data_IF_156246435179
#
_entry.id   IF_156246435179
#
_cell.length_a   1.000
_cell.length_b   1.000
_cell.length_c   1.000
_cell.angle_alpha   90.00
_cell.angle_beta   90.00
_cell.angle_gamma   90.00
#
_symmetry.space_group_name_H-M   'P 1'
#
loop_
_entity.id
_entity.type
_entity.pdbx_description
1 polymer ?
#
# COMPACT_ATOMS: atom_id res chain seq x y z
N UNK A 1 0.17 2.41 11.20
CA UNK A 1 0.22 4.32 11.70
C UNK A 1 0.30 4.86 10.96
N UNK A 2 0.76 5.00 9.71
CA UNK A 2 1.05 5.89 8.60
C UNK A 2 -0.24 6.52 8.16
N UNK A 3 -1.11 5.32 7.88
CA UNK A 3 -2.45 5.89 7.14
C UNK A 3 -3.26 6.49 8.31
N UNK A 4 -3.07 5.92 9.74
CA UNK A 4 -3.95 6.93 10.52
C UNK A 4 -3.99 7.92 11.05
N UNK A 5 -2.57 8.76 10.99
CA UNK A 5 -1.89 9.87 10.96
C UNK A 5 -2.49 10.57 9.81
N UNK A 6 -2.26 10.19 8.09
CA UNK A 6 -3.05 10.86 7.04
C UNK A 6 -4.58 11.12 7.17
N UNK A 7 -5.34 10.08 7.87
CA UNK A 7 -6.75 10.19 8.29
C UNK A 7 -6.68 11.25 9.26
N UNK A 8 -6.08 11.85 10.38
CA UNK A 8 -5.74 12.97 10.99
C UNK A 8 -5.89 12.34 12.44
N UNK A 9 -5.60 11.47 12.55
CA UNK A 9 -4.88 10.63 14.11
C UNK A 9 -5.79 11.16 14.88
N UNK A 10 -5.02 11.03 15.97
CA UNK A 10 -6.41 10.95 17.26
C UNK A 10 -7.76 12.22 17.24
N UNK A 11 -7.33 13.39 16.26
CA UNK A 11 -8.11 14.20 16.26
C UNK A 11 -9.47 13.61 15.06
N UNK A 12 -8.92 12.45 14.23
CA UNK A 12 -10.38 11.92 13.57
C UNK A 12 -10.70 10.69 14.50
N UNK A 13 -9.83 10.39 14.60
CA UNK A 13 -10.41 8.45 15.30
C UNK A 13 -9.66 8.87 17.10
N UNK A 14 -10.96 8.93 17.33
CA UNK A 14 -11.56 9.68 19.12
C UNK A 14 -12.97 9.10 19.21
N UNK A 15 -13.19 8.66 20.47
CA UNK A 15 -14.31 8.46 21.14
C UNK A 15 -15.19 9.72 21.34
N UNK A 16 -14.71 10.87 20.88
CA UNK A 16 -15.39 12.24 20.90
C UNK A 16 -16.01 12.75 19.65
N UNK A 17 -15.17 11.98 18.61
CA UNK A 17 -15.59 12.44 17.61
C UNK A 17 -17.22 12.01 16.69
N UNK A 18 -17.76 13.04 16.19
CA UNK A 18 -19.05 12.88 16.31
C UNK A 18 -19.17 12.36 14.40
N UNK A 19 -18.48 12.58 13.96
CA UNK A 19 -18.60 12.19 12.51
C UNK A 19 -17.86 10.58 12.21
N UNK A 20 -18.95 9.97 11.00
CA UNK A 20 -18.76 9.28 10.71
C UNK A 20 -16.83 8.17 11.02
N UNK A 21 -17.12 7.22 11.09
CA UNK A 21 -15.64 6.74 11.06
C UNK A 21 -15.09 6.71 9.74
N UNK A 22 -13.62 6.70 9.52
CA UNK A 22 -13.17 7.20 8.04
C UNK A 22 -12.98 5.60 7.47
N UNK A 23 -13.59 5.84 5.81
CA UNK A 23 -14.04 4.88 5.24
C UNK A 23 -12.53 4.74 4.20
N UNK A 24 -11.49 3.77 4.56
CA UNK A 24 -10.49 2.97 3.74
C UNK A 24 -10.65 1.84 2.79
N UNK A 25 -9.94 2.12 1.51
CA UNK A 25 -10.65 0.95 0.68
C UNK A 25 -8.96 0.62 0.35
N UNK A 26 -8.58 -0.72 0.64
CA UNK A 26 -7.50 -1.70 0.10
C UNK A 26 -7.56 -2.00 -0.92
N UNK A 27 -6.90 -2.14 -1.33
CA UNK A 27 -6.52 -2.56 -3.00
C UNK A 27 -5.34 -3.43 -3.23
N UNK A 28 -5.48 -4.90 -2.98
CA UNK A 28 -4.57 -5.83 -2.73
C UNK A 28 -4.63 -6.77 -4.30
N UNK A 29 -3.24 -6.45 -4.68
CA UNK A 29 -2.81 -7.69 -5.40
C UNK A 29 -2.27 -9.58 -4.88
N UNK A 30 -2.29 -10.71 -5.21
CA UNK A 30 -1.63 -11.87 -5.20
C UNK A 30 -0.57 -11.90 -4.94
N UNK A 31 0.06 -10.91 -4.17
CA UNK A 31 1.21 -11.05 -3.83
C UNK A 31 2.09 -10.55 -2.58
N UNK A 32 3.38 -10.57 -2.09
CA UNK A 32 4.39 -9.96 -0.88
C UNK A 32 3.08 -8.82 -0.48
N UNK A 33 3.23 -7.57 -1.40
CA UNK A 33 2.50 -6.08 -1.05
C UNK A 33 1.14 -5.97 -0.80
N UNK A 34 0.33 -7.36 -1.35
CA UNK A 34 -0.95 -7.22 -1.08
C UNK A 34 -1.16 -8.17 0.15
N UNK A 35 -0.37 -8.95 0.57
CA UNK A 35 -0.62 -9.07 2.09
C UNK A 35 -0.29 -8.31 3.02
N UNK A 36 0.59 -7.16 2.60
CA UNK A 36 1.29 -6.28 3.67
C UNK A 36 0.31 -5.37 3.61
N UNK A 37 -0.82 -5.02 2.90
CA UNK A 37 -2.00 -3.89 2.73
C UNK A 37 -3.26 -4.61 3.45
N UNK A 38 -3.52 -6.00 3.31
CA UNK A 38 -4.52 -6.70 3.78
C UNK A 38 -4.01 -6.95 5.26
N UNK A 39 -2.96 -6.80 5.67
CA UNK A 39 -2.22 -6.86 6.88
C UNK A 39 -2.54 -5.71 7.65
N UNK A 40 -2.53 -4.23 7.31
CA UNK A 40 -2.35 -3.06 7.77
C UNK A 40 -4.51 -3.24 7.62
N UNK A 41 -4.72 -3.48 6.58
CA UNK A 41 -6.47 -3.30 6.90
C UNK A 41 -7.16 -3.70 8.23
N UNK A 42 -6.98 -4.94 8.83
CA UNK A 42 -6.94 -5.46 9.90
C UNK A 42 -6.52 -4.73 10.98
N UNK A 43 -5.65 -3.94 11.10
CA UNK A 43 -5.25 -2.86 11.91
C UNK A 43 -5.90 -1.88 12.03
N UNK A 44 -6.56 -1.36 10.63
CA UNK A 44 -7.42 -0.59 10.61
C UNK A 44 -8.75 -0.69 11.00
N UNK A 45 -9.02 -1.75 10.97
CA UNK A 45 -10.51 -2.16 11.92
C UNK A 45 -10.32 -1.99 13.27
N UNK A 46 -9.38 -2.62 13.35
CA UNK A 46 -8.99 -1.90 15.45
C UNK A 46 -9.03 -0.78 15.52
N UNK A 47 -8.90 0.18 14.60
CA UNK A 47 -8.69 1.56 15.23
C UNK A 47 -9.89 2.28 14.95
N UNK A 48 -11.24 1.23 14.50
CA UNK A 48 -12.56 1.92 14.50
C UNK A 48 -12.95 2.62 12.98
N UNK A 49 -11.46 2.07 12.08
CA UNK A 49 -11.74 2.42 10.73
C UNK A 49 -12.94 1.59 10.04
N UNK A 50 -13.49 2.57 9.03
CA UNK A 50 -14.54 1.63 8.23
C UNK A 50 -13.38 0.87 6.76
N UNK A 51 -13.16 -0.23 7.03
CA UNK A 51 -12.59 -0.88 5.86
C UNK A 51 -12.75 -1.98 4.82
N UNK A 52 -12.54 -1.39 3.80
CA UNK A 52 -12.74 -2.59 2.38
C UNK A 52 -11.72 -2.88 1.96
N UNK A 53 -11.88 -4.51 1.59
CA UNK A 53 -10.36 -4.94 0.50
C UNK A 53 -10.80 -5.35 -0.51
N UNK A 54 -10.31 -4.95 -2.03
CA UNK A 54 -10.34 -5.49 -3.05
C UNK A 54 -9.20 -6.18 -3.38
N UNK A 55 -9.60 -7.50 -3.37
CA UNK A 55 -8.78 -8.68 -3.87
C UNK A 55 -8.91 -9.10 -5.13
N UNK A 56 -7.40 -8.93 -5.96
CA UNK A 56 -7.42 -9.28 -7.35
C UNK A 56 -7.24 -10.91 -7.50
N UNK A 57 -7.37 -11.73 -6.64
CA UNK A 57 -7.66 -13.27 -6.24
C UNK A 57 -8.30 -14.12 -6.15
N UNK A 58 -9.49 -14.73 -5.79
CA UNK A 58 -10.51 -15.64 -4.96
C UNK A 58 -9.02 -16.76 -4.64
N UNK A 59 -10.16 -17.53 -3.35
CA UNK A 59 -10.05 -18.08 -2.46
C UNK A 59 -8.62 -19.37 -3.22
N UNK A 60 -8.85 -20.23 -4.30
CA UNK A 60 -8.32 -21.11 -5.09
C UNK A 60 -6.76 -20.65 -5.79
N UNK A 61 -6.58 -19.53 -6.14
CA UNK A 61 -5.80 -18.77 -6.51
C UNK A 61 -4.63 -17.99 -5.66
N UNK A 62 -4.92 -17.98 -4.79
CA UNK A 62 -3.73 -17.15 -3.42
C UNK A 62 -2.70 -18.07 -3.06
N UNK A 63 -1.62 -17.10 -2.90
CA UNK A 63 -0.39 -17.45 -2.36
C UNK A 63 -1.07 -17.62 -0.77
N UNK A 64 0.05 -17.88 -0.67
CA UNK A 64 -0.30 -18.72 0.79
C UNK A 64 -0.38 -17.44 1.99
N UNK A 65 1.07 -16.36 1.59
CA UNK A 65 0.83 -15.50 2.83
C UNK A 65 -0.03 -14.49 2.55
N UNK A 66 -1.34 -14.22 1.00
CA UNK A 66 -2.20 -13.08 1.07
C UNK A 66 -3.08 -14.03 1.35
N UNK A 67 -3.45 -15.14 1.43
CA UNK A 67 -4.52 -16.48 2.03
C UNK A 67 -4.44 -16.16 3.58
N UNK A 68 -3.77 -16.00 4.46
CA UNK A 68 -3.56 -16.15 5.53
C UNK A 68 -3.93 -15.02 6.38
N UNK A 69 -3.44 -13.57 5.48
CA UNK A 69 -3.62 -12.13 5.66
C UNK A 69 -5.17 -11.90 5.10
N UNK A 70 -5.61 -12.50 4.27
CA UNK A 70 -7.34 -12.13 4.33
C UNK A 70 -8.11 -13.23 5.10
N UNK A 71 -7.72 -14.79 5.85
CA UNK A 71 -8.34 -15.60 6.70
C UNK A 71 -8.51 -14.91 8.51
N UNK A 72 -6.94 -13.88 9.03
CA UNK A 72 -7.37 -13.41 9.96
C UNK A 72 -8.15 -11.93 9.68
N UNK A 73 -8.22 -11.17 8.58
CA UNK A 73 -8.52 -9.93 7.98
C UNK A 73 -10.59 -10.53 8.26
N UNK A 74 -10.75 -11.84 7.45
CA UNK A 74 -11.98 -11.85 7.86
C UNK A 74 -12.46 -12.44 8.95
N UNK A 75 -11.74 -12.78 10.29
CA UNK A 75 -12.05 -12.94 11.39
C UNK A 75 -12.12 -12.61 12.42
N UNK A 76 -11.87 -10.95 11.58
CA UNK A 76 -11.74 -9.85 12.84
C UNK A 76 -13.07 -9.02 12.39
N UNK A 77 -13.69 -9.75 11.26
CA UNK A 77 -14.73 -9.35 10.60
C UNK A 77 -14.93 -8.27 9.45
N UNK A 78 -13.62 -8.14 8.66
CA UNK A 78 -12.96 -7.69 7.94
C UNK A 78 -14.37 -8.06 6.23
N UNK A 79 -14.17 -7.68 4.91
CA UNK A 79 -15.17 -7.78 4.16
C UNK A 79 -14.20 -7.62 2.54
N UNK A 80 -13.83 -8.90 1.94
CA UNK A 80 -13.31 -8.41 0.79
C UNK A 80 -14.06 -9.04 -0.32
N UNK A 81 -13.84 -7.97 -1.06
CA UNK A 81 -14.67 -7.85 -2.81
C UNK A 81 -13.39 -8.64 -3.45
N UNK A 82 -13.99 -9.21 -5.13
CA UNK A 82 -12.54 -9.49 -5.86
C UNK A 82 -13.03 -9.17 -7.16
N UNK A 83 -13.63 -8.31 -7.28
CA UNK A 83 -13.86 -7.31 -8.82
C UNK A 83 -13.82 -5.79 -8.41
N UNK A 84 -13.10 -5.05 -9.22
CA UNK A 84 -12.78 -3.54 -9.13
C UNK A 84 -14.48 -3.07 -9.34
N UNK A 85 -15.23 -3.26 -10.38
CA UNK A 85 -16.65 -3.29 -10.67
C UNK A 85 -17.51 -2.93 -9.84
N UNK A 86 -16.80 -3.58 -7.74
CA UNK A 86 -18.12 -4.22 -6.80
C UNK A 86 -17.31 -2.36 -6.02
N UNK A 87 -16.45 -1.76 -6.24
CA UNK A 87 -15.73 -0.86 -5.37
C UNK A 87 -16.39 0.37 -5.21
N UNK A 88 -17.05 1.12 -4.29
CA UNK A 88 -17.48 2.08 -3.82
C UNK A 88 -17.67 2.76 -4.69
N UNK A 89 -19.01 3.84 -5.38
CA UNK A 89 -18.91 4.68 -5.77
C UNK A 89 -19.02 6.14 -4.87
N UNK A 90 -19.50 6.13 -3.60
CA UNK A 90 -18.97 6.88 -2.70
C UNK A 90 -17.81 7.00 -2.52
N UNK A 91 -17.91 8.68 -1.77
CA UNK A 91 -16.78 9.02 -1.19
C UNK A 91 -16.00 7.73 -0.09
N UNK A 92 -14.80 8.29 -0.38
CA UNK A 92 -13.66 7.53 0.65
C UNK A 92 -12.66 8.44 1.28
N UNK A 93 -11.95 8.12 2.28
CA UNK A 93 -11.28 8.80 2.71
C UNK A 93 -9.79 8.75 2.30
N UNK A 94 -8.96 7.64 2.10
CA UNK A 94 -8.21 7.19 1.59
C UNK A 94 -8.04 6.01 1.08
N UNK A 95 -7.36 5.60 0.14
CA UNK A 95 -7.33 4.67 -1.05
C UNK A 95 -5.62 3.95 -0.82
N UNK A 96 -5.66 2.88 0.18
CA UNK A 96 -4.07 1.98 -0.13
C UNK A 96 -4.05 0.97 -1.13
N UNK A 97 -2.75 1.46 -2.12
CA UNK A 97 -2.07 0.40 -2.84
C UNK A 97 -0.98 -0.06 -2.81
N UNK A 98 -1.55 -1.96 -2.62
CA UNK A 98 -0.62 -3.11 -2.51
C UNK A 98 -1.05 -3.96 -3.74
N UNK A 99 -1.47 -3.12 -5.34
CA UNK A 99 -2.01 -4.14 -6.00
C UNK A 99 -0.69 -4.81 -6.85
N UNK A 100 0.51 -4.18 -6.64
CA UNK A 100 1.63 -5.28 -7.67
C UNK A 100 2.83 -5.17 -6.66
N UNK A 101 3.15 -3.82 -6.21
CA UNK A 101 4.48 -3.29 -4.92
C UNK A 101 5.04 -4.34 -6.11
N UNK A 102 6.75 -4.48 -5.07
CA UNK A 102 7.75 -3.60 -5.64
C UNK A 102 7.77 -5.63 -6.78
N UNK A 103 7.85 -6.37 -6.62
CA UNK A 103 7.77 -7.90 -7.24
C UNK A 103 7.08 -8.36 -8.40
N UNK A 104 6.15 -7.91 -8.61
CA UNK A 104 5.14 -7.79 -9.67
C UNK A 104 5.00 -6.98 -10.79
N UNK A 105 4.97 -7.82 -12.27
CA UNK A 105 4.63 -6.87 -13.31
C UNK A 105 3.61 -6.96 -13.92
N UNK A 106 2.56 -6.42 -14.23
CA UNK A 106 1.19 -6.91 -14.71
C UNK A 106 1.36 -7.70 -16.18
N UNK A 107 1.96 -7.57 -16.84
CA UNK A 107 2.49 -8.49 -18.00
C UNK A 107 3.08 -9.40 -17.71
N UNK A 108 3.13 -9.85 -16.12
CA UNK A 108 3.47 -11.32 -15.49
C UNK A 108 2.19 -11.54 -14.98
N UNK A 109 1.15 -10.97 -14.90
CA UNK A 109 -0.20 -11.73 -14.36
C UNK A 109 -0.58 -12.63 -15.75
N UNK A 110 -0.41 -13.78 -15.23
CA UNK A 110 -0.78 -14.72 -16.05
C UNK A 110 -2.86 -14.94 -16.16
N UNK A 111 -3.23 -15.18 -15.18
CA UNK A 111 -4.77 -15.31 -15.41
C UNK A 111 -5.33 -13.56 -15.36
N UNK A 112 -6.16 -13.96 -16.38
CA UNK A 112 -7.37 -12.52 -17.24
C UNK A 112 -7.74 -12.27 -16.30
N UNK A 113 -8.66 -12.71 -15.38
CA UNK A 113 -9.44 -12.13 -14.09
C UNK A 113 -9.01 -11.40 -13.56
N UNK A 114 -7.41 -11.92 -12.90
CA UNK A 114 -6.51 -11.32 -11.72
C UNK A 114 -6.27 -9.76 -12.77
N UNK A 115 -5.58 -10.09 -13.72
CA UNK A 115 -5.38 -9.15 -14.74
C UNK A 115 -6.27 -7.67 -14.75
N UNK A 116 -7.56 -8.35 -15.55
CA UNK A 116 -9.02 -7.40 -15.57
C UNK A 116 -8.95 -6.58 -13.89
N UNK A 117 -9.25 -7.06 -13.15
CA UNK A 117 -9.76 -6.26 -11.65
C UNK A 117 -8.28 -5.84 -11.07
N UNK A 118 -6.80 -5.91 -11.62
CA UNK A 118 -5.92 -5.27 -11.13
C UNK A 118 -6.11 -3.91 -12.30
N UNK A 119 -6.38 -3.45 -13.91
CA UNK A 119 -6.60 -3.13 -14.11
C UNK A 119 -7.67 -1.68 -13.85
N UNK A 120 -8.40 -2.33 -13.44
CA UNK A 120 -9.91 -1.80 -12.94
C UNK A 120 -9.85 -1.39 -11.25
N UNK A 121 -8.35 -1.60 -10.68
CA UNK A 121 -8.67 -1.15 -9.55
C UNK A 121 -7.62 -0.02 -9.68
N UNK A 122 -6.74 0.26 -10.64
CA UNK A 122 -6.24 1.28 -11.16
C UNK A 122 -6.94 2.34 -11.85
N UNK A 123 -7.50 2.35 -12.60
CA UNK A 123 -8.36 2.81 -12.90
C UNK A 123 -9.19 3.45 -11.78
N UNK A 124 -10.08 2.96 -11.42
CA UNK A 124 -11.01 3.53 -10.38
C UNK A 124 -9.76 4.08 -8.96
N UNK A 125 -8.79 3.70 -8.48
CA UNK A 125 -8.04 4.86 -7.88
C UNK A 125 -7.70 6.16 -8.23
N UNK A 126 -7.09 5.46 -9.61
CA UNK A 126 -6.66 7.30 -10.49
C UNK A 126 -8.05 8.17 -10.63
N UNK A 127 -9.46 7.19 -10.73
CA UNK A 127 -10.41 8.51 -11.02
C UNK A 127 -11.32 8.73 -9.76
N UNK A 128 -10.94 8.75 -8.18
CA UNK A 128 -11.34 9.10 -7.22
C UNK A 128 -10.45 10.15 -6.90
N UNK A 129 -11.07 11.33 -6.00
CA UNK A 129 -10.43 12.68 -5.65
C UNK A 129 -9.90 12.16 -4.38
N UNK A 130 -9.38 11.06 -3.83
CA UNK A 130 -8.93 10.88 -2.33
C UNK A 130 -7.88 10.28 -2.59
N UNK A 131 -6.59 10.33 -1.84
CA UNK A 131 -5.51 9.93 -1.62
C UNK A 131 -5.14 8.94 -1.54
N UNK A 132 -4.12 8.43 -2.70
CA UNK A 132 -3.64 7.08 -2.67
C UNK A 132 -2.39 7.01 -1.76
N UNK A 133 -2.36 6.07 -0.81
CA UNK A 133 -0.80 5.54 -0.07
C UNK A 133 -0.15 4.31 -0.84
N UNK A 134 0.99 4.58 -1.71
CA UNK A 134 1.66 2.79 -2.02
C UNK A 134 2.15 2.22 -0.92
N UNK A 135 2.47 1.04 -1.24
CA UNK A 135 2.98 0.26 -0.50
C UNK A 135 4.45 -0.03 -1.24
N UNK A 136 5.49 0.15 -0.58
CA UNK A 136 6.74 -0.28 -0.93
C UNK A 136 6.57 0.79 -2.33
N UNK A 137 6.21 0.47 -3.87
CA UNK A 137 6.26 1.07 -5.15
C UNK A 137 4.79 1.43 -5.37
N UNK A 138 4.27 2.68 -5.62
CA UNK A 138 3.24 3.01 -7.01
C UNK A 138 3.28 1.82 -7.92
N UNK A 139 2.02 1.00 -7.73
CA UNK A 139 1.62 -0.30 -8.53
C UNK A 139 2.14 0.91 -9.63
N UNK A 140 2.13 -0.40 -10.99
CA UNK A 140 2.58 0.05 -12.77
C UNK A 140 4.10 0.78 -12.48
N UNK A 141 4.45 1.31 -11.48
CA UNK A 141 6.15 1.67 -11.70
C UNK A 141 7.12 1.00 -11.37
N UNK A 142 8.49 0.63 -12.45
CA UNK A 142 9.28 0.00 -12.50
C UNK A 142 10.09 0.28 -10.91
N UNK A 143 10.29 -0.73 -9.81
CA UNK A 143 10.83 -0.30 -8.59
C UNK A 143 12.35 -0.10 -8.60
N UNK A 144 13.09 -0.35 -9.89
CA UNK A 144 14.53 -0.21 -10.02
C UNK A 144 14.44 1.09 -10.94
N UNK A 145 13.71 1.26 -11.96
CA UNK A 145 14.01 2.44 -12.89
C UNK A 145 13.36 3.21 -12.93
N UNK A 146 11.88 3.16 -12.08
CA UNK A 146 11.37 4.60 -12.08
C UNK A 146 10.42 4.58 -13.10
N UNK A 147 10.53 3.57 -13.94
CA UNK A 147 9.19 3.81 -15.42
C UNK A 147 8.51 3.06 -15.17
N UNK A 148 7.63 4.00 -15.69
CA UNK A 148 6.16 3.42 -15.96
C UNK A 148 6.41 1.99 -16.46
N UNK A 149 5.77 1.22 -16.66
CA UNK A 149 5.88 -0.06 -17.32
C UNK A 149 4.90 0.03 -18.55
N UNK A 150 3.31 0.17 -17.94
CA UNK A 150 2.46 0.20 -19.01
C UNK A 150 1.50 1.93 -18.86
N UNK A 151 1.88 2.86 -19.85
CA UNK A 151 1.44 4.13 -19.77
C UNK A 151 -0.03 4.47 -19.29
N UNK A 152 -0.71 2.85 -20.04
CA UNK A 152 -2.31 3.01 -19.24
C UNK A 152 -2.65 2.51 -17.43
N UNK A 153 -1.76 2.02 -17.29
CA UNK A 153 -1.78 0.90 -16.17
C UNK A 153 -1.46 1.09 -15.00
N UNK A 154 -0.96 2.18 -14.26
CA UNK A 154 -0.50 3.13 -13.04
C UNK A 154 -1.16 3.60 -11.79
N UNK A 155 -0.93 3.33 -10.85
CA UNK A 155 -1.40 4.16 -9.95
C UNK A 155 -0.80 5.69 -9.50
N UNK A 156 -0.84 6.85 -9.28
CA UNK A 156 -0.56 7.94 -9.11
C UNK A 156 -1.06 8.20 -7.46
N UNK A 157 0.17 8.19 -6.81
CA UNK A 157 0.00 8.11 -5.57
C UNK A 157 0.34 9.57 -4.90
N UNK A 158 -0.21 9.88 -3.10
CA UNK A 158 -0.06 10.89 -2.85
C UNK A 158 1.52 10.45 -2.03
N UNK A 159 1.77 9.45 -1.26
CA UNK A 159 2.58 9.21 -0.68
C UNK A 159 2.93 7.36 -0.66
N UNK A 160 4.58 7.13 -1.21
CA UNK A 160 5.06 6.06 -0.88
C UNK A 160 5.39 5.81 0.35
N UNK A 161 4.97 4.63 0.72
CA UNK A 161 5.57 3.88 1.69
C UNK A 161 7.10 2.89 1.57
N UNK A 162 7.74 3.34 1.57
CA UNK A 162 9.20 2.14 1.87
C UNK A 162 9.07 1.40 2.72
N UNK A 163 9.64 0.09 3.10
CA UNK A 163 10.06 -0.66 3.82
C UNK A 163 11.35 -0.94 4.16
N UNK A 164 11.80 -0.24 5.50
CA UNK A 164 13.19 0.03 5.77
C UNK A 164 14.14 0.91 5.09
N UNK A 165 14.26 0.55 3.24
CA UNK A 165 15.19 1.34 2.62
C UNK A 165 14.23 1.50 1.19
N UNK A 166 14.15 3.20 0.72
CA UNK A 166 13.40 3.47 -0.92
C UNK A 166 14.11 2.59 -1.44
N UNK A 167 13.39 2.04 -2.37
CA UNK A 167 13.84 1.38 -3.91
C UNK A 167 14.24 2.04 -4.97
N UNK A 168 15.16 1.68 -5.84
CA UNK A 168 16.01 2.70 -6.47
C UNK A 168 15.33 3.43 -7.47
N UNK A 169 14.30 3.02 -7.71
CA UNK A 169 13.28 3.80 -9.01
C UNK A 169 12.59 4.55 -8.43
N UNK A 170 12.47 4.77 -7.26
CA UNK A 170 12.00 6.12 -6.24
C UNK A 170 12.19 7.30 -6.52
N UNK A 171 12.78 7.78 -7.83
CA UNK A 171 13.24 9.14 -8.08
C UNK A 171 12.56 10.23 -8.58
N UNK A 172 11.24 9.91 -8.62
CA UNK A 172 10.41 11.39 -9.53
C UNK A 172 9.43 11.14 -8.49
N UNK A 173 9.27 12.06 -8.11
CA UNK A 173 8.29 12.75 -6.94
C UNK A 173 6.78 12.62 -7.78
N UNK A 174 6.68 13.09 -9.06
CA UNK A 174 5.19 13.45 -9.36
C UNK A 174 4.46 12.21 -9.66
N UNK A 175 5.49 10.89 -9.23
CA UNK A 175 4.93 9.15 -9.27
C UNK A 175 5.05 9.12 -8.30
N UNK A 176 6.34 8.99 -7.07
CA UNK A 176 6.04 8.49 -6.05
C UNK A 176 5.40 9.28 -4.81
N UNK A 177 5.16 10.58 -5.63
CA UNK A 177 4.53 11.21 -4.15
C UNK A 177 5.61 11.49 -3.15
N UNK A 178 4.98 11.78 -1.73
CA UNK A 178 5.81 11.94 -1.04
C UNK A 178 6.71 10.72 0.15
N UNK A 179 7.79 10.27 -0.09
CA UNK A 179 8.14 9.35 0.65
C UNK A 179 8.42 9.23 1.53
N UNK A 180 7.91 8.34 2.37
CA UNK A 180 8.03 7.65 3.68
C UNK A 180 9.04 6.38 4.10
N UNK A 181 9.32 6.35 5.20
CA UNK A 181 10.39 5.07 5.83
C UNK A 181 9.42 4.61 6.55
N UNK A 182 8.99 3.52 6.54
CA UNK A 182 8.99 2.65 7.63
C UNK A 182 10.23 1.47 8.47
N UNK A 183 10.11 1.78 9.69
CA UNK A 183 11.09 0.68 10.48
C UNK A 183 10.35 -0.75 10.17
N UNK A 184 10.91 -1.67 9.87
CA UNK A 184 10.43 -2.88 10.10
C UNK A 184 11.30 -4.03 10.69
N UNK A 185 12.39 -3.43 11.50
CA UNK A 185 12.85 -4.48 12.39
C UNK A 185 14.66 -4.59 11.55
N UNK A 186 14.97 -3.88 10.79
CA UNK A 186 15.84 -4.59 10.04
C UNK A 186 17.10 -4.86 10.92
N UNK A 187 17.73 -5.27 11.67
CA UNK A 187 18.83 -5.26 12.46
C UNK A 187 20.54 -4.38 11.75
N UNK A 188 20.73 -3.30 12.77
CA UNK A 188 22.10 -2.39 12.54
C UNK A 188 23.19 -3.40 11.53
N UNK A 189 23.43 -4.85 12.00
CA UNK A 189 24.49 -5.47 11.36
C UNK A 189 24.30 -5.81 9.88
N UNK A 190 22.92 -6.28 9.32
CA UNK A 190 22.96 -5.79 7.78
C UNK A 190 23.39 -5.09 7.23
N UNK A 191 22.61 -3.91 7.61
CA UNK A 191 23.46 -2.82 7.12
C UNK A 191 24.85 -2.40 6.65
N UNK A 192 25.36 -3.51 7.78
CA UNK A 192 27.35 -2.99 7.92
C UNK A 192 27.58 -4.07 6.66
N UNK A 193 26.72 -5.43 6.53
CA UNK A 193 27.09 -6.42 5.82
C UNK A 193 26.55 -5.86 4.10
N UNK A 194 25.67 -5.12 4.06
CA UNK A 194 25.33 -4.68 2.69
C UNK A 194 27.08 -3.78 2.20
N UNK A 195 27.70 -3.28 3.03
CA UNK A 195 28.50 -2.33 2.41
C UNK A 195 28.08 -0.95 2.71
N UNK A 196 26.85 -0.72 3.29
CA UNK A 196 26.22 0.75 3.95
C UNK A 196 27.39 1.50 4.43
N UNK A 197 27.99 1.07 5.70
CA UNK A 197 28.88 1.47 6.68
C UNK A 197 29.96 2.37 5.89
N UNK A 198 30.43 3.50 6.38
CA UNK A 198 30.07 4.34 6.91
C UNK A 198 28.77 4.81 7.01
N UNK A 199 28.43 5.45 6.09
CA UNK A 199 27.93 6.30 5.48
C UNK A 199 26.26 5.96 6.19
N UNK A 200 25.65 5.38 6.00
CA UNK A 200 24.24 4.49 6.88
C UNK A 200 24.38 4.87 7.96
N UNK A 201 23.12 5.60 8.67
CA UNK A 201 22.41 6.14 10.41
C UNK A 201 21.43 5.33 10.01
N UNK A 202 20.55 4.86 11.06
CA UNK A 202 19.34 4.38 11.24
C UNK A 202 18.04 5.61 11.62
N UNK A 203 17.61 6.16 10.43
CA UNK A 203 16.61 7.38 9.93
C UNK A 203 15.85 7.85 11.12
N UNK A 204 14.89 7.20 12.13
CA UNK A 204 14.36 7.35 12.70
C UNK A 204 13.99 7.39 14.02
N UNK A 205 15.09 7.90 14.54
CA UNK A 205 15.45 8.24 15.67
C UNK A 205 14.18 7.14 16.76
N UNK A 206 13.73 7.97 17.41
CA UNK A 206 12.55 7.20 18.37
C UNK A 206 10.96 6.99 17.45
N UNK A 207 11.34 7.19 16.61
CA UNK A 207 9.72 6.82 15.41
C UNK A 207 10.43 5.44 15.35
N UNK A 208 8.97 5.07 14.36
CA UNK A 208 9.41 4.08 13.14
C UNK A 208 8.63 4.54 11.83
N UNK A 209 8.76 5.48 11.59
CA UNK A 209 7.94 5.92 10.32
C UNK A 209 8.73 7.52 10.81
N UNK A 210 9.23 7.86 9.15
CA UNK A 210 10.03 9.07 8.76
C UNK A 210 9.89 9.79 7.27
N UNK A 211 9.55 10.58 6.78
CA UNK A 211 10.27 11.43 5.34
C UNK A 211 11.20 11.45 5.44
N UNK A 212 11.41 11.18 3.65
CA UNK A 212 12.87 11.32 3.52
C UNK A 212 12.49 12.68 2.10
N UNK A 213 13.50 13.05 1.86
CA UNK A 213 13.85 13.66 0.39
C UNK A 213 14.61 13.72 -0.48
N UNK A 214 14.53 13.38 -1.83
CA UNK A 214 15.27 13.39 -2.94
C UNK A 214 15.80 14.40 -3.33
N UNK A 215 17.54 14.24 -3.17
CA UNK A 215 18.21 15.38 -3.61
C UNK A 215 17.99 15.60 -4.68
N UNK A 216 17.99 16.78 -5.32
CA UNK A 216 18.43 16.80 -6.69
C UNK A 216 19.73 17.09 -7.00
#
# INVERSE_FOLDING_TARGET
MMVIQALGGNRRINIHNHNSAPFVVILAGNNKSGAYAINAAKHLLNHECQVLVCLASQDDDTINTVAYQKNIFTLVGGKCIYQASSLPTKAVDIVVDGILGASQYLDKVIDENQRECIKGMMEWANGIQTPVVSIECPSGVHPYTGEIIDSNHYIKTKWTLALGLPRLGLTNSDLTGGILLGDIGIPKTIFKTLGLKPSYHHPFADKYLTSIELLQ
#
